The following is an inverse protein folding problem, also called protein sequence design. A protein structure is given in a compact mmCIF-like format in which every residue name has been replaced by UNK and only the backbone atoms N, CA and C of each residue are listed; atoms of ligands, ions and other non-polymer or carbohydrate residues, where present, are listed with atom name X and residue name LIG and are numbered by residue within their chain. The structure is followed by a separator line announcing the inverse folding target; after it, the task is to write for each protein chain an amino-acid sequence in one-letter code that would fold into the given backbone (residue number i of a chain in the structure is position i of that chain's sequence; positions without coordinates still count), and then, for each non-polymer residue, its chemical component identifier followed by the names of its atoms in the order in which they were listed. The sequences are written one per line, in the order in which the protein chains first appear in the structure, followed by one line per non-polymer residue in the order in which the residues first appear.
data_IF_394080279259
#
_entry.id   IF_394080279259
#
_cell.length_a   1.000
_cell.length_b   1.000
_cell.length_c   1.000
_cell.angle_alpha   90.00
_cell.angle_beta   90.00
_cell.angle_gamma   90.00
#
_symmetry.space_group_name_H-M   'P 1'
#
loop_
_entity.id
_entity.type
_entity.pdbx_description
1 polymer ?
#
# COMPACT_ATOMS: atom_id res chain seq x y z
N UNK A 1 11.48 31.22 4.95
CA UNK A 1 10.33 31.16 4.78
C UNK A 1 9.56 29.65 5.36
N UNK A 2 9.12 29.67 6.51
CA UNK A 2 8.53 28.92 7.04
C UNK A 2 7.94 28.00 6.07
N UNK A 3 8.52 26.57 5.64
CA UNK A 3 7.55 25.86 4.97
C UNK A 3 6.09 25.15 5.62
N UNK A 4 5.09 25.75 5.14
CA UNK A 4 3.36 25.29 5.53
C UNK A 4 3.70 23.69 5.54
N UNK A 5 4.36 22.91 6.76
CA UNK A 5 3.85 21.50 6.02
C UNK A 5 2.58 21.00 6.06
N UNK A 6 2.03 20.01 4.75
CA UNK A 6 0.27 19.63 4.56
C UNK A 6 0.22 19.03 5.43
N UNK A 7 -1.35 19.19 6.23
CA UNK A 7 -1.23 18.47 7.35
C UNK A 7 -1.67 16.88 6.94
N UNK A 8 -1.45 16.09 6.07
CA UNK A 8 -1.51 15.23 5.56
C UNK A 8 -0.12 14.54 5.55
N UNK A 9 1.07 15.64 5.36
CA UNK A 9 2.42 15.39 5.37
C UNK A 9 2.89 14.82 6.96
N UNK A 10 2.34 15.85 7.60
CA UNK A 10 2.56 16.10 9.29
C UNK A 10 2.04 14.91 10.04
N UNK A 11 0.50 14.21 9.39
CA UNK A 11 0.20 13.29 10.24
C UNK A 11 0.66 11.92 9.72
N UNK A 12 1.26 11.45 8.13
CA UNK A 12 1.65 10.42 8.00
C UNK A 12 2.59 10.38 8.85
N UNK A 13 4.42 11.56 8.88
CA UNK A 13 4.80 11.33 9.55
C UNK A 13 4.80 10.61 11.08
N UNK A 14 3.90 11.42 11.61
CA UNK A 14 2.97 10.78 13.33
C UNK A 14 2.89 9.32 13.35
N UNK A 15 2.42 8.70 12.00
CA UNK A 15 1.81 7.44 12.26
C UNK A 15 2.31 6.36 11.62
N UNK A 16 4.10 6.83 10.96
CA UNK A 16 4.85 5.88 10.73
C UNK A 16 5.66 5.70 11.46
N UNK A 17 5.90 6.49 12.40
CA UNK A 17 7.36 6.23 13.07
C UNK A 17 7.33 4.44 14.02
N UNK A 18 5.92 3.73 13.83
CA UNK A 18 6.59 2.13 14.06
C UNK A 18 6.77 1.72 12.79
N UNK A 19 6.91 2.26 11.67
CA UNK A 19 7.92 1.81 10.76
C UNK A 19 9.33 1.67 10.37
N UNK A 20 10.10 0.87 10.70
CA UNK A 20 11.45 0.50 10.45
C UNK A 20 12.24 1.38 9.68
N UNK A 21 11.35 1.34 8.25
CA UNK A 21 12.09 2.14 6.67
C UNK A 21 11.23 3.37 6.87
N UNK A 22 10.86 4.27 7.73
CA UNK A 22 10.11 5.20 8.07
C UNK A 22 10.19 6.46 6.80
N UNK A 23 11.33 6.57 6.19
CA UNK A 23 11.68 7.53 5.20
C UNK A 23 11.20 6.88 3.89
N UNK A 24 11.15 5.83 3.74
CA UNK A 24 10.83 5.25 2.63
C UNK A 24 9.30 5.24 2.62
N UNK A 25 8.75 4.85 3.58
CA UNK A 25 7.62 4.86 3.57
C UNK A 25 6.81 5.68 3.28
N UNK A 26 7.28 7.12 3.97
CA UNK A 26 6.92 8.34 3.57
C UNK A 26 6.68 8.75 2.43
N UNK A 27 8.09 8.29 2.04
CA UNK A 27 8.21 8.84 0.01
C UNK A 27 7.52 8.02 -0.60
N UNK A 28 7.53 6.92 -0.10
CA UNK A 28 6.60 5.86 -1.38
C UNK A 28 4.93 6.62 -1.56
N UNK A 29 4.15 6.79 -0.52
CA UNK A 29 3.00 7.19 0.12
C UNK A 29 3.22 8.22 -0.53
N UNK A 30 3.71 9.52 -0.26
CA UNK A 30 3.59 11.06 -0.77
C UNK A 30 3.16 10.58 -2.18
N UNK A 31 4.31 9.69 -3.00
CA UNK A 31 4.34 9.73 -4.04
C UNK A 31 3.12 8.87 -5.00
N UNK A 32 2.72 8.31 -3.79
CA UNK A 32 1.74 7.58 -4.43
C UNK A 32 0.09 8.49 -4.37
N UNK A 33 0.13 9.42 -3.05
CA UNK A 33 -0.80 9.86 -2.70
C UNK A 33 -0.76 11.31 -3.98
N UNK A 34 -0.06 12.08 -4.19
CA UNK A 34 0.23 12.86 -5.47
C UNK A 34 -0.02 12.66 -6.57
N UNK A 35 0.65 11.10 -6.68
CA UNK A 35 0.02 11.02 -8.14
C UNK A 35 -1.37 9.74 -8.37
N UNK A 36 -2.14 9.83 -7.33
CA UNK A 36 -3.40 9.46 -6.82
C UNK A 36 -4.38 10.73 -6.60
N UNK A 37 -4.92 11.69 -6.42
CA UNK A 37 -5.83 12.40 -5.84
C UNK A 37 -6.94 11.94 -5.30
N UNK A 38 -7.42 10.66 -5.65
CA UNK A 38 -8.41 10.07 -4.90
C UNK A 38 -8.47 8.86 -4.12
N UNK A 39 -7.07 8.49 -3.97
CA UNK A 39 -6.13 7.87 -2.73
C UNK A 39 -5.69 8.73 -1.68
N UNK A 40 -5.89 8.19 -0.40
CA UNK A 40 -6.09 8.73 0.86
C UNK A 40 -5.30 7.92 1.61
N UNK A 41 -4.12 8.13 2.95
CA UNK A 41 -3.77 7.42 3.61
C UNK A 41 -5.13 7.40 4.78
N UNK A 42 -4.95 6.24 5.39
CA UNK A 42 -5.52 6.14 6.94
C UNK A 42 -4.72 5.10 7.76
N UNK A 43 -4.70 5.12 8.96
CA UNK A 43 -4.55 4.21 10.09
C UNK A 43 -5.74 3.25 10.55
N UNK A 44 -5.98 2.15 10.18
CA UNK A 44 -6.49 1.12 10.43
C UNK A 44 -6.11 -0.53 11.33
N UNK A 45 -6.99 -1.12 11.75
CA UNK A 45 -6.82 -2.47 12.33
C UNK A 45 -6.89 -3.53 11.39
N UNK A 46 -5.42 -4.26 10.76
CA UNK A 46 -5.61 -4.94 10.11
C UNK A 46 -5.53 -6.35 10.72
N UNK A 47 -6.25 -7.68 10.23
CA UNK A 47 -6.36 -9.07 10.74
C UNK A 47 -5.59 -10.08 9.85
N UNK A 48 -4.31 -10.24 10.03
CA UNK A 48 -3.78 -11.55 9.73
C UNK A 48 -4.96 -12.78 9.74
N UNK A 49 -4.11 -13.54 8.38
CA UNK A 49 -4.79 -15.10 8.22
C UNK A 49 -4.39 -15.91 9.60
N UNK A 50 -3.65 -15.65 10.03
CA UNK A 50 -3.28 -16.58 11.47
C UNK A 50 -4.03 -15.82 13.18
N UNK A 51 -4.63 -14.93 12.74
CA UNK A 51 -5.79 -14.06 13.58
C UNK A 51 -5.17 -12.81 14.16
N UNK A 52 -4.24 -12.83 14.24
CA UNK A 52 -3.43 -11.49 14.98
C UNK A 52 -3.83 -10.33 13.73
N UNK A 53 -3.80 -9.58 15.39
CA UNK A 53 -4.52 -8.14 14.79
C UNK A 53 -3.24 -6.93 14.88
N UNK A 54 -3.54 -5.92 14.10
CA UNK A 54 -2.16 -4.84 14.02
C UNK A 54 -2.46 -3.37 13.50
N UNK A 55 -2.35 -2.38 14.60
CA UNK A 55 -2.55 -1.16 13.22
C UNK A 55 -1.62 -1.16 12.56
N UNK A 56 -1.60 -0.65 11.04
CA UNK A 56 -1.27 -0.44 10.16
C UNK A 56 -1.85 0.75 9.41
N UNK A 57 -0.64 1.38 8.42
CA UNK A 57 -1.15 1.94 7.67
C UNK A 57 -1.87 1.77 6.46
N UNK A 58 -2.44 2.41 5.99
CA UNK A 58 -3.63 1.57 4.54
C UNK A 58 -4.01 2.78 3.90
N UNK A 59 -3.25 2.67 2.52
CA UNK A 59 -3.67 3.29 1.23
C UNK A 59 -5.01 3.13 0.53
N UNK A 60 -6.27 3.83 0.36
CA UNK A 60 -7.44 3.54 0.32
C UNK A 60 -7.81 4.76 -0.96
N UNK A 61 -8.93 4.07 -1.74
CA UNK A 61 -9.60 5.05 -2.30
C UNK A 61 -9.89 4.33 -3.97
N UNK A 62 -10.06 5.64 -4.95
CA UNK A 62 -10.54 4.87 -6.20
C UNK A 62 -9.08 4.96 -7.20
N UNK A 63 -8.78 3.60 -7.62
CA UNK A 63 -7.52 3.67 -8.65
C UNK A 63 -8.22 4.11 -10.05
N UNK A 64 -7.74 4.98 -11.29
CA UNK A 64 -8.25 4.47 -12.05
C UNK A 64 -7.69 3.65 -13.20
N UNK A 65 -8.47 2.81 -14.05
CA UNK A 65 -8.20 1.57 -15.01
C UNK A 65 -8.65 1.78 -15.68
N UNK A 66 -7.52 1.69 -17.38
CA UNK A 66 -8.62 1.49 -18.18
C UNK A 66 -8.51 0.19 -19.01
N UNK A 67 -9.71 -0.43 -19.22
CA UNK A 67 -10.25 -1.50 -19.55
C UNK A 67 -11.19 -1.73 -20.93
N UNK A 68 -10.50 -2.41 -21.82
CA UNK A 68 -11.48 -2.43 -23.29
C UNK A 68 -12.14 -1.12 -23.73
N UNK A 69 -11.39 -0.11 -23.85
CA UNK A 69 -11.58 1.17 -24.16
C UNK A 69 -12.53 1.80 -23.37
N UNK A 70 -12.75 1.43 -22.07
CA UNK A 70 -13.10 2.01 -21.24
C UNK A 70 -12.18 2.61 -19.99
N UNK A 71 -12.81 3.47 -19.17
CA UNK A 71 -12.32 3.84 -17.58
C UNK A 71 -12.71 3.77 -16.48
N UNK A 72 -12.44 3.13 -15.92
CA UNK A 72 -13.08 2.82 -14.30
C UNK A 72 -12.36 2.65 -13.26
N UNK A 73 -12.96 3.30 -12.10
CA UNK A 73 -12.59 3.86 -10.75
C UNK A 73 -12.47 2.05 -10.15
N UNK A 74 -11.27 1.30 -9.66
CA UNK A 74 -11.41 0.77 -8.84
C UNK A 74 -10.91 1.15 -7.40
N UNK A 75 -12.30 0.56 -6.68
CA UNK A 75 -11.80 0.69 -5.19
C UNK A 75 -10.83 -0.10 -4.58
N UNK A 76 -9.96 0.29 -4.06
CA UNK A 76 -8.57 -0.35 -3.81
C UNK A 76 -8.42 -0.47 -1.77
N UNK A 77 -7.83 -1.17 -1.44
CA UNK A 77 -6.92 -1.13 -0.05
C UNK A 77 -5.57 -1.78 -0.04
N UNK A 78 -4.54 -0.41 0.21
CA UNK A 78 -3.58 -1.21 0.19
C UNK A 78 -2.86 -1.17 1.42
N UNK A 79 -2.48 -2.30 2.16
CA UNK A 79 -2.04 -2.34 3.75
C UNK A 79 -0.07 -2.26 3.15
N UNK A 80 0.38 -1.41 3.98
CA UNK A 80 1.99 -1.49 4.36
C UNK A 80 1.65 -2.40 5.54
N UNK A 81 2.73 -3.59 5.58
CA UNK A 81 3.05 -4.31 6.25
C UNK A 81 4.20 -3.84 7.81
N UNK A 82 4.20 -3.51 8.93
CA UNK A 82 5.46 -3.18 9.39
C UNK A 82 6.81 -3.33 8.62
N UNK A 83 7.06 -4.82 8.27
CA UNK A 83 8.79 -4.21 7.56
C UNK A 83 8.92 -4.11 6.39
N UNK A 84 7.42 -3.11 5.67
CA UNK A 84 7.35 -2.36 4.22
C UNK A 84 8.91 -1.90 4.04
N UNK A 85 9.82 -1.39 2.91
CA UNK A 85 9.46 -2.12 2.10
C UNK A 85 9.87 -3.43 1.61
N UNK A 86 10.82 -4.02 2.59
CA UNK A 86 11.28 -5.48 2.67
C UNK A 86 10.15 -7.08 2.35
N UNK A 87 9.13 -6.65 2.96
CA UNK A 87 8.38 -7.24 2.01
C UNK A 87 7.27 -6.30 1.50
N UNK A 88 6.32 -7.08 0.35
CA UNK A 88 5.62 -6.45 -0.33
C UNK A 88 4.34 -5.69 0.33
N UNK A 89 3.31 -4.57 0.16
CA UNK A 89 2.23 -4.29 0.34
C UNK A 89 1.28 -5.47 -0.07
N UNK A 90 0.02 -5.66 0.84
CA UNK A 90 -0.79 -6.18 1.07
C UNK A 90 -1.71 -5.20 0.48
N UNK A 91 -2.09 -6.10 -1.16
CA UNK A 91 -3.07 -5.09 -2.22
C UNK A 91 -4.73 -5.40 -2.07
N UNK A 92 -5.58 -4.91 -1.74
CA UNK A 92 -6.93 -5.49 -2.10
C UNK A 92 -7.97 -4.73 -3.17
N UNK A 93 -8.38 -5.24 -3.71
CA UNK A 93 -9.90 -4.57 -4.57
C UNK A 93 -11.31 -4.76 -3.25
N UNK A 94 -11.73 -3.87 -3.01
CA UNK A 94 -13.06 -3.68 -2.09
C UNK A 94 -14.22 -3.64 -3.03
N UNK A 95 -14.52 -4.93 -3.56
CA UNK A 95 -15.75 -4.41 -4.20
C UNK A 95 -17.01 -3.47 -3.59
N UNK A 96 -17.58 -2.26 -4.04
CA UNK A 96 -18.80 -1.86 -3.88
C UNK A 96 -19.68 -3.14 -3.85
N UNK A 97 -21.14 -2.86 -3.73
CA UNK A 97 -22.69 -3.44 -3.55
C UNK A 97 -22.68 -3.98 -4.83
N UNK A 98 -22.61 -3.03 -5.98
CA UNK A 98 -22.95 -3.59 -7.29
C UNK A 98 -21.77 -3.67 -7.96
N UNK A 99 -20.73 -4.15 -7.61
CA UNK A 99 -19.94 -4.95 -7.81
C UNK A 99 -19.31 -6.66 -7.91
N UNK A 100 -19.61 -6.89 -9.14
CA UNK A 100 -18.78 -8.97 -8.89
C UNK A 100 -17.45 -8.77 -8.74
N UNK A 101 -16.93 -9.13 -7.79
CA UNK A 101 -15.56 -9.80 -7.52
C UNK A 101 -15.10 -11.31 -8.78
N UNK A 102 -14.39 -10.61 -9.44
CA UNK A 102 -14.16 -12.39 -10.47
C UNK A 102 -12.75 -12.79 -9.84
N UNK A 103 -13.42 -13.76 -9.02
CA UNK A 103 -11.78 -14.45 -8.29
C UNK A 103 -11.02 -15.48 -9.86
N UNK A 104 -9.69 -15.20 -9.94
CA UNK A 104 -8.70 -15.18 -10.98
C UNK A 104 -7.38 -15.31 -10.48
N UNK A 105 -6.32 -15.73 -12.19
CA UNK A 105 -4.89 -16.10 -11.10
C UNK A 105 -4.27 -14.88 -10.03
N UNK A 106 -4.91 -13.87 -10.33
CA UNK A 106 -4.19 -12.46 -9.69
C UNK A 106 -4.79 -12.13 -8.42
N UNK A 107 -5.94 -12.71 -8.15
CA UNK A 107 -7.25 -12.06 -6.94
C UNK A 107 -7.63 -13.32 -6.11
N UNK A 108 -7.82 -13.36 -5.00
CA UNK A 108 -8.35 -14.53 -4.17
C UNK A 108 -10.27 -13.75 -4.08
N UNK A 109 -10.32 -14.80 -3.36
CA UNK A 109 -11.95 -14.64 -3.31
C UNK A 109 -12.40 -13.65 -1.72
N UNK A 110 -11.40 -12.86 -1.56
CA UNK A 110 -11.13 -12.06 -0.45
C UNK A 110 -11.19 -10.74 -1.16
N UNK A 111 -10.59 -10.76 -2.34
CA UNK A 111 -10.11 -9.84 -3.20
C UNK A 111 -8.98 -9.60 -3.00
N UNK A 112 -7.85 -10.18 -2.06
CA UNK A 112 -6.48 -9.76 -2.37
C UNK A 112 -6.34 -10.21 -3.52
N UNK A 113 -5.01 -9.26 -3.85
CA UNK A 113 -4.46 -9.06 -5.39
C UNK A 113 -2.79 -10.17 -5.45
N UNK A 114 -2.51 -10.88 -5.94
CA UNK A 114 -1.59 -11.74 -6.01
C UNK A 114 -0.88 -11.42 -7.73
N UNK A 115 -0.76 -10.32 -8.18
CA UNK A 115 -0.47 -10.06 -9.41
C UNK A 115 1.14 -10.15 -8.85
N UNK A 116 1.66 -10.31 -10.44
CA UNK A 116 3.45 -10.81 -10.61
C UNK A 116 3.97 -9.66 -10.19
N UNK A 117 3.62 -8.76 -10.49
CA UNK A 117 4.64 -6.99 -9.53
C UNK A 117 4.79 -7.46 -7.90
N UNK A 118 3.68 -7.49 -7.18
CA UNK A 118 4.14 -8.49 -5.75
C UNK A 118 4.61 -9.60 -5.57
N UNK A 119 4.60 -10.71 -6.06
CA UNK A 119 5.39 -11.71 -6.56
C UNK A 119 6.62 -11.43 -6.74
N UNK A 120 7.23 -10.66 -7.41
CA UNK A 120 8.08 -10.59 -7.70
C UNK A 120 8.83 -8.63 -6.88
N UNK A 121 8.20 -8.94 -6.11
CA UNK A 121 9.02 -7.66 -4.96
C UNK A 121 10.05 -7.63 -4.58
N UNK A 122 10.42 -8.20 -3.86
CA UNK A 122 11.86 -8.63 -3.37
C UNK A 122 12.91 -8.34 -4.58
N UNK A 123 12.93 -8.69 -5.79
CA UNK A 123 13.54 -8.74 -6.38
C UNK A 123 13.70 -7.38 -7.15
N UNK A 124 13.11 -6.52 -7.04
CA UNK A 124 13.25 -5.14 -7.46
C UNK A 124 14.59 -4.35 -6.86
N UNK A 125 15.31 -3.52 -7.15
CA UNK A 125 16.62 -2.96 -7.09
C UNK A 125 16.43 -2.51 -5.77
N UNK A 126 15.41 -1.58 -5.67
CA UNK A 126 15.41 -0.33 -4.14
C UNK A 126 14.71 -1.29 -2.73
N UNK A 127 14.55 -2.48 -3.18
CA UNK A 127 13.84 -3.42 -1.69
C UNK A 127 15.39 -4.37 -1.86
N UNK A 128 16.51 -4.33 -2.53
CA UNK A 128 17.72 -5.17 -2.53
C UNK A 128 18.59 -4.21 -1.68
N UNK A 129 18.49 -3.06 -1.76
CA UNK A 129 19.51 -2.28 -1.14
C UNK A 129 19.24 -1.80 0.06
N UNK A 130 18.11 -2.14 0.98
CA UNK A 130 17.68 -1.97 2.17
C UNK A 130 18.09 -3.55 2.61
N UNK A 131 17.72 -4.05 1.80
CA UNK A 131 18.52 -5.93 2.32
C UNK A 131 19.96 -5.66 3.02
N UNK A 132 20.45 -5.13 1.77
CA UNK A 132 22.61 -5.14 2.21
C UNK A 132 22.54 -4.63 3.22
N UNK A 133 22.25 -3.29 3.66
CA UNK A 133 22.39 -2.29 5.12
C UNK A 133 22.24 -3.35 6.32
N UNK A 134 21.73 -4.44 6.16
CA UNK A 134 21.24 -5.36 7.50
C UNK A 134 22.26 -6.30 7.73
N UNK A 135 23.55 -6.33 6.88
CA UNK A 135 24.30 -7.46 7.20
C UNK A 135 25.99 -7.07 7.18
N UNK A 136 25.98 -5.88 7.89
CA UNK A 136 27.37 -5.21 8.18
C UNK A 136 27.13 -5.23 9.60
N UNK A 137 27.02 -5.91 10.24
CA UNK A 137 27.76 -5.76 11.97
C UNK A 137 28.75 -7.02 12.51
#
# INVERSE_FOLDING_TARGET
MSSTENLTHKWLRQNIQPYPHRDTVFQHVDAAITRYPTIRPKTDVYTFDDGRTQLLLCLHGLLPIAFRGASYNIPVAIWLTRDYPQHAPLAYVVPTTDMLVRPGPDMDVSGRCHIQYLRDWARKPEVRVLRRAHVIH
#
